data_IF_088052020606
#
_entry.id   IF_088052020606
#
_cell.length_a   1.000
_cell.length_b   1.000
_cell.length_c   1.000
_cell.angle_alpha   90.00
_cell.angle_beta   90.00
_cell.angle_gamma   90.00
#
_symmetry.space_group_name_H-M   'P 1'
#
loop_
_entity.id
_entity.type
_entity.pdbx_description
1 polymer ?
#
# COMPACT_ATOMS: atom_id res chain seq x y z
N UNK A 1 -9.82 -10.35 -11.59
CA UNK A 1 -8.79 -8.75 -11.87
C UNK A 1 -9.44 -7.91 -11.40
N UNK A 2 -8.64 -6.65 -10.46
CA UNK A 2 -9.19 -5.43 -10.36
C UNK A 2 -8.91 -4.84 -11.74
N UNK A 3 -9.64 -3.78 -12.32
CA UNK A 3 -9.41 -3.03 -13.60
C UNK A 3 -9.60 -1.61 -13.50
N UNK A 4 -9.14 -0.84 -13.85
CA UNK A 4 -9.32 0.50 -13.42
C UNK A 4 -9.56 1.05 -15.11
N UNK A 5 -10.85 1.11 -15.20
CA UNK A 5 -10.77 1.84 -16.62
C UNK A 5 -10.12 2.89 -17.08
N UNK A 6 -10.08 2.97 -18.34
CA UNK A 6 -9.10 4.48 -18.88
C UNK A 6 -10.26 5.55 -18.75
N UNK A 7 -11.34 5.70 -19.08
CA UNK A 7 -12.38 6.70 -19.43
C UNK A 7 -12.55 7.33 -17.54
N UNK A 8 -12.13 6.66 -16.43
CA UNK A 8 -12.59 7.22 -15.47
C UNK A 8 -11.49 8.24 -14.50
N UNK A 9 -11.73 9.25 -13.46
CA UNK A 9 -10.20 10.20 -13.14
C UNK A 9 -10.17 9.51 -11.92
N UNK A 10 -10.72 9.15 -10.98
CA UNK A 10 -10.38 8.16 -9.78
C UNK A 10 -11.38 6.84 -9.67
N UNK A 11 -10.53 6.03 -8.92
CA UNK A 11 -11.11 4.73 -8.83
C UNK A 11 -10.94 5.36 -6.64
N UNK A 12 -11.95 4.84 -6.38
CA UNK A 12 -11.53 4.61 -4.65
C UNK A 12 -12.52 3.57 -4.40
N UNK A 13 -11.63 1.88 -3.78
CA UNK A 13 -12.09 1.21 -3.42
C UNK A 13 -11.50 0.65 -1.83
N UNK A 14 -12.04 0.09 -1.19
CA UNK A 14 -11.66 -0.71 0.02
C UNK A 14 -11.45 -2.27 -0.10
N UNK A 15 -10.19 -2.28 0.00
CA UNK A 15 -9.78 -3.21 0.31
C UNK A 15 -9.02 -3.67 1.91
N UNK A 16 -9.96 -5.13 2.19
CA UNK A 16 -9.81 -5.65 3.51
C UNK A 16 -7.79 -6.55 2.90
N UNK A 17 -7.26 -6.43 3.49
CA UNK A 17 -5.93 -7.18 2.69
C UNK A 17 -5.10 -7.97 4.25
N UNK A 18 -5.10 -9.09 3.76
CA UNK A 18 -5.01 -9.73 4.98
C UNK A 18 -3.11 -11.20 4.27
N UNK A 19 -2.26 -9.90 4.79
CA UNK A 19 -0.78 -10.74 4.23
C UNK A 19 0.06 -9.81 3.81
N UNK A 20 1.23 -10.19 3.06
CA UNK A 20 2.20 -9.31 2.59
C UNK A 20 1.59 -9.46 0.83
N UNK A 21 2.52 -8.67 0.28
CA UNK A 21 2.27 -8.57 -1.25
C UNK A 21 3.44 -9.08 -1.77
N UNK A 22 3.13 -10.23 -2.69
CA UNK A 22 4.45 -11.27 -3.31
C UNK A 22 4.25 -10.42 -4.72
N UNK A 23 5.61 -9.80 -5.05
CA UNK A 23 5.63 -9.43 -6.55
C UNK A 23 6.57 -10.30 -7.39
N UNK A 24 6.01 -10.44 -8.31
CA UNK A 24 6.25 -11.68 -9.19
C UNK A 24 6.86 -11.20 -10.72
N UNK A 25 7.36 -11.99 -11.47
CA UNK A 25 8.20 -11.44 -12.65
C UNK A 25 6.75 -12.57 -13.82
N UNK A 26 7.23 -12.06 -15.16
CA UNK A 26 5.98 -12.69 -16.19
C UNK A 26 5.93 -14.73 -15.77
N UNK A 27 7.36 -15.10 -15.24
CA UNK A 27 7.34 -16.86 -14.87
C UNK A 27 6.92 -17.08 -14.04
N UNK A 28 6.63 -16.08 -13.33
CA UNK A 28 5.96 -16.33 -11.54
C UNK A 28 6.89 -16.64 -10.68
N UNK A 29 8.06 -15.77 -10.60
CA UNK A 29 9.08 -16.06 -9.93
C UNK A 29 8.92 -14.66 -8.81
N UNK A 30 8.93 -15.19 -7.85
CA UNK A 30 9.14 -13.62 -6.40
C UNK A 30 10.47 -12.93 -6.68
N UNK A 31 9.82 -11.45 -6.84
CA UNK A 31 11.21 -10.59 -6.72
C UNK A 31 11.05 -9.50 -5.83
N UNK A 32 9.90 -9.10 -5.29
CA UNK A 32 9.90 -8.61 -3.89
C UNK A 32 8.90 -8.74 -2.94
N UNK A 33 8.99 -8.28 -1.88
CA UNK A 33 7.98 -8.75 -0.83
C UNK A 33 7.80 -6.93 -0.08
N UNK A 34 6.32 -6.77 0.21
CA UNK A 34 5.65 -5.56 0.70
C UNK A 34 4.76 -6.22 1.78
N UNK A 35 5.37 -6.01 2.85
CA UNK A 35 4.51 -6.71 3.97
C UNK A 35 3.94 -5.18 5.07
N UNK A 36 3.39 -5.88 6.01
CA UNK A 36 2.52 -4.17 6.75
C UNK A 36 3.51 -3.42 7.27
N UNK A 37 4.66 -3.99 7.77
CA UNK A 37 5.72 -3.02 8.47
C UNK A 37 6.33 -2.09 7.22
N UNK A 38 6.80 -2.55 6.05
CA UNK A 38 7.17 -2.37 4.95
C UNK A 38 5.66 -0.82 4.05
N UNK A 39 4.36 -0.89 4.53
CA UNK A 39 3.06 -0.40 4.42
C UNK A 39 3.34 0.82 5.35
N UNK A 40 3.39 0.40 6.76
CA UNK A 40 3.65 1.27 7.88
C UNK A 40 4.94 2.23 7.61
N UNK A 41 6.10 1.73 7.75
CA UNK A 41 7.10 2.80 7.32
C UNK A 41 6.85 3.97 6.08
N UNK A 42 6.34 3.26 4.94
CA UNK A 42 5.99 4.32 3.77
C UNK A 42 4.92 4.90 3.92
N UNK A 43 3.78 4.87 4.83
CA UNK A 43 2.85 5.55 5.53
C UNK A 43 3.33 6.94 6.38
N UNK A 44 4.10 6.44 7.12
CA UNK A 44 4.99 7.12 8.10
C UNK A 44 5.54 8.46 7.22
N UNK A 45 6.34 8.28 6.44
CA UNK A 45 7.38 8.49 5.32
C UNK A 45 6.33 9.93 4.98
N UNK A 46 5.40 9.22 4.38
CA UNK A 46 4.36 10.90 3.26
C UNK A 46 4.19 11.13 4.36
N UNK A 47 3.40 10.95 5.72
CA UNK A 47 2.96 11.99 6.50
C UNK A 47 3.52 13.10 7.07
N UNK A 48 4.57 12.46 7.06
CA UNK A 48 6.17 13.59 7.63
C UNK A 48 6.05 14.31 6.57
N UNK A 49 6.05 13.78 5.32
CA UNK A 49 6.27 14.71 4.10
C UNK A 49 5.84 15.96 3.71
N UNK A 50 4.35 15.32 4.10
CA UNK A 50 3.39 16.66 4.31
C UNK A 50 2.81 17.00 4.95
N UNK A 51 3.63 17.29 6.12
CA UNK A 51 3.53 18.02 7.30
C UNK A 51 2.76 17.43 8.27
N UNK A 52 2.39 16.44 8.20
CA UNK A 52 1.24 16.05 9.39
C UNK A 52 2.00 14.97 10.78
N UNK A 53 3.42 14.60 10.45
CA UNK A 53 4.03 13.97 11.11
C UNK A 53 4.02 12.40 11.14
N UNK A 54 5.17 11.76 11.42
CA UNK A 54 4.99 10.61 11.40
C UNK A 54 4.27 9.82 12.17
N UNK A 55 4.00 10.17 13.05
CA UNK A 55 2.98 9.48 14.49
C UNK A 55 1.53 9.29 13.69
N UNK A 56 1.50 10.30 12.84
CA UNK A 56 0.23 10.74 12.46
C UNK A 56 -0.40 9.06 12.19
N UNK A 57 0.13 7.84 11.63
CA UNK A 57 -0.21 6.04 11.46
C UNK A 57 -0.35 5.67 12.88
N UNK A 58 -0.12 6.58 13.64
CA UNK A 58 -0.30 5.24 15.24
C UNK A 58 -1.69 5.06 15.38
N UNK A 59 -2.60 5.81 15.54
CA UNK A 59 -3.92 5.85 16.09
C UNK A 59 -4.59 4.46 15.45
N UNK A 60 -4.15 4.42 13.92
CA UNK A 60 -4.69 3.10 12.86
C UNK A 60 -3.79 1.99 13.18
N UNK A 61 -3.27 1.52 14.06
CA UNK A 61 -2.57 0.26 15.09
C UNK A 61 -3.37 -0.27 15.76
N UNK A 62 -3.75 -1.51 14.94
CA UNK A 62 -4.42 -2.60 15.91
C UNK A 62 -4.31 -3.66 15.89
#
# INVERSE_FOLDING_TARGET
MLEVPEDVEEMITLFHVTGAYIYVDPEGNPVDVVDVFSKLASARAHYESVGLGASYADPFIR
#
